data_IF_687166433929
#
_entry.id   IF_687166433929
#
_cell.length_a   1.000
_cell.length_b   1.000
_cell.length_c   1.000
_cell.angle_alpha   90.00
_cell.angle_beta   90.00
_cell.angle_gamma   90.00
#
_symmetry.space_group_name_H-M   'P 1'
#
loop_
_entity.id
_entity.type
_entity.pdbx_description
1 polymer ?
#
# COMPACT_ATOMS: atom_id res chain seq x y z
N UNK A 1 -23.49 0.92 4.48
CA UNK A 1 -21.57 0.91 4.64
C UNK A 1 -21.61 0.34 3.20
N UNK A 2 -20.52 0.49 2.95
CA UNK A 2 -19.71 0.06 1.19
C UNK A 2 -19.51 -1.01 1.30
N UNK A 3 -18.43 -1.52 2.32
CA UNK A 3 -17.89 -3.11 2.63
C UNK A 3 -18.49 -4.04 3.29
N UNK A 4 -19.43 -3.82 3.48
CA UNK A 4 -20.63 -4.43 4.28
C UNK A 4 -20.37 -6.15 3.66
N UNK A 5 -20.21 -6.90 4.77
CA UNK A 5 -19.50 -8.36 4.49
C UNK A 5 -18.27 -8.64 3.70
N UNK A 6 -17.81 -8.07 3.37
CA UNK A 6 -16.44 -7.64 2.73
C UNK A 6 -15.12 -8.26 3.12
N UNK A 7 -14.65 -9.36 3.30
CA UNK A 7 -13.07 -9.70 3.73
C UNK A 7 -11.74 -8.93 2.66
N UNK A 8 -11.13 -8.21 3.36
CA UNK A 8 -9.78 -7.49 2.97
C UNK A 8 -8.80 -8.31 3.56
N UNK A 9 -7.50 -8.07 3.00
CA UNK A 9 -6.17 -8.56 3.46
C UNK A 9 -5.12 -7.07 2.65
N UNK A 10 -4.45 -7.10 3.95
CA UNK A 10 -4.13 -6.14 4.28
C UNK A 10 -2.35 -6.15 4.20
N UNK A 11 -1.37 -5.57 3.90
CA UNK A 11 0.08 -5.89 4.12
C UNK A 11 0.68 -4.28 4.78
N UNK A 12 1.51 -5.15 5.63
CA UNK A 12 1.98 -3.72 6.27
C UNK A 12 0.80 -2.92 7.33
N UNK A 13 0.01 -3.58 7.79
CA UNK A 13 -1.45 -2.95 8.13
C UNK A 13 -0.99 -2.67 9.84
N UNK A 14 -0.23 -2.32 9.92
CA UNK A 14 0.05 -2.04 12.20
C UNK A 14 0.41 -0.54 11.98
N UNK A 15 0.56 0.37 10.72
CA UNK A 15 0.74 1.64 10.76
C UNK A 15 0.39 2.39 9.61
N UNK A 16 0.44 4.07 9.56
CA UNK A 16 0.51 4.94 8.16
C UNK A 16 -0.92 4.47 8.03
N UNK A 17 -0.58 4.57 6.10
CA UNK A 17 -1.83 4.25 5.39
C UNK A 17 -2.37 2.83 5.64
N UNK A 18 -1.79 2.12 5.81
CA UNK A 18 -2.10 0.54 5.77
C UNK A 18 -3.04 0.63 7.00
N UNK A 19 -2.58 0.99 7.91
CA UNK A 19 -3.88 0.75 9.33
C UNK A 19 -5.01 1.76 9.10
N UNK A 20 -4.54 2.98 8.50
CA UNK A 20 -5.87 3.89 8.26
C UNK A 20 -6.90 3.42 6.98
N UNK A 21 -6.66 2.34 5.95
CA UNK A 21 -7.07 1.83 5.32
C UNK A 21 -7.90 0.56 5.99
N UNK A 22 -7.63 -0.30 7.08
CA UNK A 22 -7.81 -1.59 7.61
C UNK A 22 -9.02 -0.23 8.52
N UNK A 23 -8.85 0.62 9.35
CA UNK A 23 -9.52 1.45 10.32
C UNK A 23 -11.06 1.75 9.10
N UNK A 24 -10.74 2.66 7.82
CA UNK A 24 -11.91 2.88 6.90
C UNK A 24 -12.73 1.51 6.89
N UNK A 25 -12.05 0.39 6.23
CA UNK A 25 -12.70 -0.74 5.84
C UNK A 25 -13.49 -1.53 6.89
N UNK A 26 -12.87 -1.18 8.15
CA UNK A 26 -13.82 -1.90 9.52
C UNK A 26 -14.97 -0.88 9.74
N UNK A 27 -14.60 0.41 9.36
CA UNK A 27 -15.67 1.73 9.05
C UNK A 27 -16.85 0.89 8.41
N UNK A 28 -16.66 0.98 7.52
CA UNK A 28 -17.48 0.39 6.41
C UNK A 28 -17.93 -1.17 6.58
N UNK A 29 -17.82 -2.16 7.26
CA UNK A 29 -18.40 -3.30 7.68
C UNK A 29 -17.81 -4.25 7.27
N UNK A 30 -16.64 -4.11 6.44
CA UNK A 30 -15.42 -5.20 5.85
C UNK A 30 -15.22 -5.75 7.26
N UNK A 31 -14.66 -7.39 7.23
CA UNK A 31 -13.42 -7.88 7.74
C UNK A 31 -12.26 -7.80 7.36
N UNK A 32 -11.24 -7.73 8.18
CA UNK A 32 -9.74 -7.01 7.80
C UNK A 32 -8.75 -8.57 8.45
N UNK A 33 -8.02 -8.85 7.08
CA UNK A 33 -7.02 -10.18 7.82
C UNK A 33 -5.51 -8.41 7.74
N UNK A 34 -4.70 -8.53 8.97
CA UNK A 34 -3.86 -7.65 9.03
C UNK A 34 -2.27 -8.13 8.91
N UNK A 35 -1.37 -8.40 7.67
CA UNK A 35 -0.09 -8.33 8.18
C UNK A 35 1.01 -7.44 8.40
N UNK A 36 1.83 -7.88 9.33
CA UNK A 36 2.97 -6.84 9.86
C UNK A 36 3.93 -8.26 10.42
N UNK A 37 5.44 -7.54 10.81
CA UNK A 37 6.10 -8.70 11.59
C UNK A 37 6.23 -8.23 12.92
N UNK A 38 5.83 -7.37 13.43
CA UNK A 38 5.68 -7.21 14.76
C UNK A 38 4.42 -7.57 15.40
N UNK A 39 4.38 -8.54 16.07
CA UNK A 39 2.96 -9.25 16.56
C UNK A 39 2.42 -8.42 17.90
N UNK A 40 3.34 -7.92 18.81
CA UNK A 40 3.35 -7.02 19.73
C UNK A 40 2.45 -5.13 19.40
N UNK A 41 2.73 -4.97 18.42
CA UNK A 41 2.58 -3.98 17.86
C UNK A 41 1.04 -4.28 17.18
N UNK A 42 1.08 -4.99 16.91
CA UNK A 42 -0.26 -5.85 15.69
C UNK A 42 -1.29 -6.49 16.97
N UNK A 43 -1.06 -6.72 18.25
CA UNK A 43 -2.05 -7.17 19.05
C UNK A 43 -2.81 -5.51 19.56
N UNK A 44 -1.59 -4.72 20.05
CA UNK A 44 -2.19 -3.38 20.27
C UNK A 44 -3.11 -2.60 19.58
N UNK A 45 -2.51 -2.59 18.44
CA UNK A 45 -3.29 -2.14 17.01
C UNK A 45 -4.93 -3.12 17.00
N UNK A 46 -5.37 -4.48 17.53
CA UNK A 46 -6.21 -5.12 17.59
C UNK A 46 -7.01 -4.60 18.72
N UNK A 47 -6.20 -4.60 19.63
CA UNK A 47 -6.96 -4.23 21.01
C UNK A 47 -7.77 -2.51 20.71
N UNK A 48 -6.85 -1.92 20.21
CA UNK A 48 -7.55 -0.42 19.86
C UNK A 48 -8.58 0.08 18.65
N UNK A 49 -8.59 -1.25 17.80
CA UNK A 49 -9.97 -1.22 17.00
C UNK A 49 -10.95 -1.79 17.82
N UNK A 50 -11.00 -2.73 18.51
CA UNK A 50 -11.85 -2.89 19.16
C UNK A 50 -13.31 -3.86 18.92
N UNK A 51 -12.68 -4.47 17.69
CA UNK A 51 -14.32 -4.95 16.60
C UNK A 51 -13.89 -6.46 16.14
N UNK A 52 -13.43 -7.15 17.55
CA UNK A 52 -13.64 -8.52 17.75
C UNK A 52 -13.03 -9.19 16.68
N UNK A 53 -13.78 -10.48 16.10
CA UNK A 53 -13.46 -11.55 15.04
C UNK A 53 -13.52 -10.42 13.39
N UNK A 54 -13.71 -9.62 13.55
CA UNK A 54 -13.81 -8.47 12.34
C UNK A 54 -12.16 -8.12 11.97
N UNK A 55 -11.44 -8.03 12.54
CA UNK A 55 -10.23 -8.10 12.41
C UNK A 55 -9.11 -8.66 12.78
N UNK A 56 -7.94 -9.57 12.31
CA UNK A 56 -7.45 -10.63 12.54
C UNK A 56 -5.83 -10.47 12.04
N UNK A 57 -4.88 -10.82 12.74
CA UNK A 57 -3.28 -10.37 12.60
C UNK A 57 -2.95 -11.79 12.32
N UNK A 58 -2.05 -11.56 11.10
CA UNK A 58 -1.27 -12.64 10.82
C UNK A 58 0.29 -12.48 10.62
N UNK A 59 1.21 -12.76 11.18
CA UNK A 59 2.68 -12.81 11.36
C UNK A 59 2.89 -13.19 9.91
N UNK A 60 4.09 -12.00 9.39
CA UNK A 60 4.55 -12.47 7.74
C UNK A 60 5.71 -10.79 7.69
N UNK A 61 6.72 -11.32 6.87
CA UNK A 61 7.52 -10.57 6.08
C UNK A 61 7.65 -10.35 4.86
N UNK A 62 6.96 -9.07 4.36
CA UNK A 62 7.17 -8.85 3.11
C UNK A 62 7.97 -9.04 2.05
N UNK A 63 9.19 -9.47 2.21
CA UNK A 63 10.56 -9.79 1.78
C UNK A 63 10.59 -10.91 1.68
N UNK A 64 9.79 -12.05 1.84
CA UNK A 64 9.49 -13.68 2.48
C UNK A 64 8.38 -13.84 1.85
N UNK A 65 8.74 -14.52 0.43
CA UNK A 65 7.67 -15.20 -0.74
C UNK A 65 6.56 -16.00 0.13
N UNK A 66 6.85 -16.77 0.94
CA UNK A 66 5.94 -18.17 1.64
C UNK A 66 5.59 -17.11 2.60
N UNK A 67 5.93 -16.48 3.63
CA UNK A 67 5.27 -15.42 4.48
C UNK A 67 3.82 -14.40 3.40
N UNK A 68 4.01 -13.81 2.87
CA UNK A 68 2.98 -13.27 1.81
C UNK A 68 2.22 -14.06 1.47
N UNK A 69 2.45 -15.06 0.79
CA UNK A 69 1.64 -16.20 0.12
C UNK A 69 0.84 -16.58 1.04
N UNK A 70 1.31 -17.28 2.07
CA UNK A 70 0.89 -17.81 3.13
C UNK A 70 -0.55 -16.95 4.22
N UNK A 71 0.03 -15.49 4.40
CA UNK A 71 -0.93 -14.45 4.67
C UNK A 71 -2.18 -14.49 3.46
N UNK A 72 -1.86 -14.49 2.73
CA UNK A 72 -3.27 -14.60 1.77
C UNK A 72 -3.96 -15.89 1.82
N UNK A 73 -3.32 -16.99 1.87
CA UNK A 73 -3.90 -18.33 2.26
C UNK A 73 -4.74 -17.83 3.38
N UNK A 74 -4.18 -17.65 4.50
CA UNK A 74 -4.55 -17.68 5.54
C UNK A 74 -5.29 -16.46 6.22
N UNK A 75 -5.97 -15.60 5.25
CA UNK A 75 -6.27 -14.70 5.52
C UNK A 75 -8.18 -14.85 4.73
N UNK A 76 -7.86 -15.85 3.62
CA UNK A 76 -9.09 -16.34 2.92
C UNK A 76 -9.57 -17.54 3.24
N UNK A 77 -8.93 -18.65 4.76
CA UNK A 77 -9.14 -19.30 5.07
C UNK A 77 -10.05 -18.82 6.42
N UNK A 78 -9.61 -18.01 7.33
CA UNK A 78 -10.24 -17.82 8.25
C UNK A 78 -11.69 -16.65 8.09
N UNK A 79 -11.73 -16.25 6.96
CA UNK A 79 -12.89 -15.75 6.39
C UNK A 79 -14.07 -16.31 5.88
N UNK A 80 -13.37 -17.42 5.42
CA UNK A 80 -14.09 -18.08 4.13
C UNK A 80 -14.05 -17.63 2.60
N UNK A 81 -13.51 -16.19 2.86
CA UNK A 81 -13.52 -16.02 1.30
C UNK A 81 -12.03 -14.78 1.18
N UNK A 82 -11.91 -14.55 0.28
CA UNK A 82 -10.98 -13.03 -0.19
C UNK A 82 -11.82 -12.19 -1.27
N UNK A 83 -12.53 -11.22 -0.84
CA UNK A 83 -12.75 -10.04 -1.90
C UNK A 83 -11.88 -8.90 -2.38
N UNK A 84 -11.26 -8.60 -1.36
CA UNK A 84 -10.19 -7.37 -1.78
C UNK A 84 -8.83 -7.63 -0.86
N UNK A 85 -7.78 -7.69 -1.93
CA UNK A 85 -6.35 -7.54 -1.22
C UNK A 85 -5.81 -6.02 -1.34
N UNK A 86 -5.24 -5.52 -0.35
CA UNK A 86 -4.18 -3.98 -0.17
C UNK A 86 -2.86 -4.53 -0.13
N UNK A 87 -2.03 -4.23 -1.37
CA UNK A 87 -0.80 -4.41 -1.27
C UNK A 87 -0.22 -3.34 -0.80
N UNK A 88 -0.38 -2.65 0.46
CA UNK A 88 0.82 -1.67 1.07
C UNK A 88 1.82 -1.76 1.39
N UNK A 89 2.54 -3.07 2.07
CA UNK A 89 3.74 -3.00 2.69
C UNK A 89 4.97 -2.70 1.54
N UNK A 90 5.89 -1.61 1.89
CA UNK A 90 6.67 -1.04 1.16
C UNK A 90 7.08 0.10 1.43
N UNK A 91 8.12 0.81 0.93
CA UNK A 91 8.70 1.94 1.31
C UNK A 91 10.18 2.06 0.42
N UNK A 92 10.57 3.68 1.20
CA UNK A 92 12.00 3.83 0.20
C UNK A 92 13.29 3.37 1.06
N UNK A 93 13.98 2.98 0.54
CA UNK A 93 15.28 2.12 0.81
C UNK A 93 16.19 2.45 0.00
N UNK A 94 17.78 2.66 0.62
CA UNK A 94 18.61 3.19 -0.24
C UNK A 94 18.54 4.55 -1.18
N UNK A 95 18.43 5.63 -0.33
CA UNK A 95 18.56 6.75 -0.70
C UNK A 95 20.03 7.24 -1.14
N UNK A 96 20.57 7.08 -1.86
CA UNK A 96 21.70 7.64 -2.34
C UNK A 96 21.79 8.32 -3.65
N UNK A 97 22.65 8.97 -4.04
CA UNK A 97 22.96 8.83 -5.80
C UNK A 97 22.94 7.70 -6.03
N UNK A 98 22.75 7.58 -7.58
CA UNK A 98 22.88 6.55 -8.36
C UNK A 98 23.82 5.58 -8.39
N UNK A 99 25.49 6.57 -8.71
CA UNK A 99 26.54 6.54 -8.59
C UNK A 99 27.08 5.66 -7.37
N UNK A 100 26.68 5.40 -5.90
CA UNK A 100 27.04 5.39 -4.67
C UNK A 100 26.12 3.77 -4.41
N UNK A 101 24.83 3.72 -5.17
CA UNK A 101 23.54 2.63 -4.99
C UNK A 101 24.23 1.36 -5.36
N UNK A 102 24.34 0.68 -4.39
CA UNK A 102 24.83 -0.86 -4.21
C UNK A 102 23.46 -1.92 -5.00
N UNK A 103 23.77 -2.66 -5.78
CA UNK A 103 23.19 -3.85 -6.04
C UNK A 103 22.41 -4.07 -4.67
N UNK A 104 22.93 -4.37 -4.15
CA UNK A 104 21.99 -4.80 -2.73
C UNK A 104 20.75 -3.72 -2.55
N UNK A 105 21.29 -3.09 -2.10
CA UNK A 105 20.05 -1.74 -1.62
C UNK A 105 19.36 -1.57 -3.01
N UNK A 106 19.08 -2.03 -4.23
CA UNK A 106 18.41 -2.16 -5.63
C UNK A 106 17.29 -3.16 -5.41
N UNK A 107 18.24 -4.42 -5.25
CA UNK A 107 17.80 -5.68 -5.06
C UNK A 107 16.57 -5.32 -3.67
N UNK A 108 17.02 -4.86 -2.77
CA UNK A 108 16.00 -5.06 -1.33
C UNK A 108 14.92 -3.56 -2.10
N UNK A 109 14.76 -2.55 -2.50
CA UNK A 109 13.96 -2.05 -2.82
C UNK A 109 12.99 -2.46 -3.81
N UNK A 110 13.21 -3.49 -5.27
CA UNK A 110 12.92 -4.39 -6.05
C UNK A 110 11.79 -5.50 -4.94
N UNK A 111 12.56 -6.07 -4.46
CA UNK A 111 12.16 -7.58 -3.21
C UNK A 111 10.66 -6.60 -2.12
N UNK A 112 11.03 -5.83 -1.65
CA UNK A 112 9.98 -5.15 -0.62
C UNK A 112 9.01 -4.23 -1.02
N UNK A 113 9.08 -3.87 -2.40
CA UNK A 113 7.95 -3.26 -2.83
C UNK A 113 7.15 -3.92 -4.64
N UNK A 114 7.99 -4.89 -5.24
CA UNK A 114 7.60 -5.57 -6.38
C UNK A 114 7.42 -6.64 -5.75
N UNK A 115 8.22 -7.35 -5.84
CA UNK A 115 8.21 -9.17 -5.68
C UNK A 115 7.30 -8.94 -4.47
N UNK A 116 7.16 -8.10 -3.32
CA UNK A 116 6.08 -8.56 -2.19
C UNK A 116 4.19 -8.21 -3.10
N UNK A 117 4.32 -7.30 -4.06
CA UNK A 117 2.90 -7.34 -4.22
C UNK A 117 2.77 -8.10 -5.50
N UNK A 118 3.94 -8.52 -6.36
CA UNK A 118 3.57 -9.14 -7.04
C UNK A 118 2.86 -10.95 -6.67
N UNK A 119 4.01 -11.36 -5.55
CA UNK A 119 3.48 -13.05 -4.99
C UNK A 119 2.43 -12.69 -4.61
N UNK A 120 1.52 -11.74 -3.81
CA UNK A 120 0.42 -11.30 -3.06
C UNK A 120 -0.65 -11.40 -4.33
N UNK A 121 -0.19 -10.54 -5.33
CA UNK A 121 -1.40 -10.50 -6.65
C UNK A 121 -1.56 -12.33 -7.15
N UNK A 122 -0.38 -12.86 -7.27
CA UNK A 122 -0.96 -13.92 -8.05
C UNK A 122 -1.47 -14.91 -7.09
N UNK A 123 -1.04 -15.18 -5.97
CA UNK A 123 -1.72 -15.94 -4.77
C UNK A 123 -3.23 -15.24 -4.53
N UNK A 124 -3.45 -14.31 -4.52
CA UNK A 124 -5.08 -13.51 -4.17
C UNK A 124 -6.02 -14.12 -5.45
N UNK A 125 -5.08 -13.91 -6.90
CA UNK A 125 -6.14 -14.22 -8.25
C UNK A 125 -6.75 -15.48 -8.45
N UNK A 126 -6.12 -16.71 -7.62
CA UNK A 126 -6.22 -17.85 -7.60
C UNK A 126 -7.75 -18.02 -7.22
N UNK A 127 -8.17 -17.54 -6.26
CA UNK A 127 -9.46 -17.43 -5.22
C UNK A 127 -10.33 -16.29 -5.92
N UNK A 128 -9.98 -15.19 -6.33
CA UNK A 128 -10.64 -14.05 -7.03
C UNK A 128 -11.10 -14.24 -8.09
N UNK A 129 -10.42 -15.34 -9.39
CA UNK A 129 -10.54 -15.42 -9.86
C UNK A 129 -11.84 -17.53 -10.17
N UNK A 130 -11.70 -17.79 -9.57
CA UNK A 130 -12.49 -18.98 -8.81
C UNK A 130 -14.00 -18.27 -8.79
N UNK A 131 -14.15 -17.19 -8.00
CA UNK A 131 -15.38 -16.40 -7.81
C UNK A 131 -15.93 -15.45 -8.54
N UNK A 132 -15.23 -15.15 -9.65
CA UNK A 132 -15.27 -13.99 -10.58
C UNK A 132 -15.54 -12.59 -10.01
N UNK A 133 -14.95 -12.94 -8.98
CA UNK A 133 -14.90 -11.06 -8.07
C UNK A 133 -13.60 -10.69 -7.58
N UNK A 134 -13.34 -9.25 -7.67
CA UNK A 134 -12.21 -9.74 -6.35
C UNK A 134 -11.85 -7.48 -6.83
N UNK A 135 -11.54 -7.40 -6.10
CA UNK A 135 -10.40 -5.71 -5.72
C UNK A 135 -8.87 -5.87 -5.33
N UNK A 136 -8.13 -5.25 -6.34
CA UNK A 136 -6.90 -5.32 -5.75
C UNK A 136 -6.35 -3.74 -5.50
N UNK A 137 -6.15 -3.35 -4.90
CA UNK A 137 -5.32 -1.93 -4.71
C UNK A 137 -4.09 -2.34 -4.35
N UNK A 138 -3.27 -1.63 -5.05
CA UNK A 138 -2.07 -1.80 -4.72
C UNK A 138 -1.10 0.14 -4.91
N UNK A 139 -0.66 0.06 -3.44
CA UNK A 139 -0.23 1.74 -2.56
C UNK A 139 0.96 1.99 -3.38
N UNK A 140 1.33 2.15 -4.39
CA UNK A 140 2.38 3.11 -5.73
C UNK A 140 2.73 3.91 -4.37
N UNK A 141 3.19 5.45 -5.18
CA UNK A 141 3.59 6.80 -5.03
C UNK A 141 3.45 7.51 -6.09
N UNK A 142 3.73 8.65 -5.29
CA UNK A 142 3.62 9.70 -6.96
C UNK A 142 5.30 9.67 -7.51
N UNK A 143 6.24 8.84 -6.49
CA UNK A 143 7.22 8.80 -7.29
C UNK A 143 7.09 7.46 -8.30
N UNK A 144 6.13 6.81 -8.73
CA UNK A 144 5.79 5.75 -9.65
C UNK A 144 5.41 6.23 -10.61
N UNK A 145 5.39 7.75 -10.92
CA UNK A 145 5.07 8.66 -12.03
C UNK A 145 5.77 9.82 -12.11
N UNK A 146 6.68 10.11 -11.52
CA UNK A 146 7.74 11.26 -11.45
C UNK A 146 9.04 10.27 -10.74
N UNK A 147 10.53 11.46 -10.80
CA UNK A 147 11.66 10.78 -10.09
C UNK A 147 11.63 11.60 -9.27
N UNK A 148 12.79 11.44 -8.33
CA UNK A 148 13.11 12.37 -7.40
C UNK A 148 14.63 11.88 -7.20
N UNK A 149 15.67 12.80 -7.15
CA UNK A 149 17.14 12.58 -6.72
C UNK A 149 17.62 11.89 -5.79
N UNK A 150 18.14 10.80 -5.39
CA UNK A 150 18.57 10.09 -4.40
C UNK A 150 17.52 8.82 -4.16
N UNK A 151 16.13 8.62 -5.11
CA UNK A 151 15.12 7.89 -4.77
C UNK A 151 15.23 6.90 -6.29
N UNK A 152 16.02 6.82 -7.07
CA UNK A 152 15.98 5.98 -7.94
C UNK A 152 15.75 4.57 -8.08
N UNK A 153 15.96 4.02 -7.23
CA UNK A 153 15.65 2.50 -6.39
C UNK A 153 14.18 1.89 -6.32
N UNK A 154 13.93 3.30 -5.68
CA UNK A 154 12.48 3.68 -5.17
C UNK A 154 11.12 4.01 -6.43
N UNK A 155 11.94 4.84 -6.62
CA UNK A 155 10.81 5.63 -8.24
C UNK A 155 10.66 4.12 -9.45
N UNK A 156 11.97 3.55 -9.33
CA UNK A 156 11.83 2.53 -10.58
C UNK A 156 11.13 1.01 -9.88
N UNK A 157 10.96 1.32 -8.58
CA UNK A 157 10.41 0.03 -8.08
C UNK A 157 8.53 0.51 -7.97
N UNK A 158 8.38 1.68 -7.58
CA UNK A 158 7.02 2.32 -7.66
C UNK A 158 5.81 2.12 -9.18
N UNK A 159 7.45 2.41 -10.05
CA UNK A 159 6.86 2.41 -11.73
C UNK A 159 6.55 1.19 -12.39
N UNK A 160 7.36 0.06 -11.47
CA UNK A 160 7.18 -1.33 -12.25
C UNK A 160 5.88 -1.73 -11.09
N UNK A 161 5.55 -1.11 -9.83
CA UNK A 161 4.08 -1.50 -9.46
C UNK A 161 2.96 -0.70 -10.20
N UNK A 162 3.02 0.32 -10.47
CA UNK A 162 2.22 0.68 -11.91
C UNK A 162 1.96 -0.02 -12.95
N UNK A 163 3.66 -0.53 -14.05
CA UNK A 163 3.30 -1.47 -14.78
C UNK A 163 2.38 -2.49 -14.75
N UNK A 164 2.90 -3.20 -13.28
CA UNK A 164 2.11 -4.38 -13.15
C UNK A 164 0.29 -3.98 -12.57
N UNK A 165 0.04 -2.96 -12.06
CA UNK A 165 -1.52 -2.58 -12.14
C UNK A 165 -2.00 -2.41 -13.55
N UNK A 166 -1.16 -2.08 -14.20
CA UNK A 166 -2.27 -1.94 -15.63
C UNK A 166 -1.78 -3.29 -16.32
N UNK A 167 -0.66 -3.73 -16.46
CA UNK A 167 -0.84 -5.36 -17.19
C UNK A 167 -2.15 -6.29 -16.61
N UNK A 168 -1.82 -6.21 -15.18
CA UNK A 168 -2.59 -7.38 -14.45
C UNK A 168 -3.97 -6.94 -14.62
N UNK A 169 -5.17 -5.32 -14.72
CA UNK A 169 -5.63 -5.23 -14.63
C UNK A 169 -6.56 -5.76 -16.09
N UNK A 170 -5.95 -5.69 -17.35
CA UNK A 170 -5.89 -6.44 -18.51
C UNK A 170 -6.19 -7.65 -18.69
N UNK A 171 -5.48 -8.43 -18.39
CA UNK A 171 -5.35 -9.64 -17.94
C UNK A 171 -6.60 -10.28 -16.99
N UNK A 172 -7.37 -9.78 -16.30
CA UNK A 172 -8.14 -10.32 -15.27
C UNK A 172 -9.50 -9.55 -15.16
N UNK A 173 -9.52 -8.47 -16.23
CA UNK A 173 -10.85 -7.42 -16.05
C UNK A 173 -12.06 -7.95 -16.57
N UNK A 174 -11.99 -9.14 -17.61
CA UNK A 174 -13.48 -9.63 -18.22
C UNK A 174 -13.75 -10.83 -16.99
N UNK A 175 -12.90 -10.77 -15.92
CA UNK A 175 -13.33 -12.20 -15.13
C UNK A 175 -13.60 -11.50 -13.49
N UNK A 176 -14.42 -10.50 -13.91
CA UNK A 176 -15.11 -9.63 -12.50
C UNK A 176 -13.74 -9.01 -11.41
N UNK A 177 -12.35 -9.05 -11.92
CA UNK A 177 -11.47 -8.08 -10.85
C UNK A 177 -11.12 -7.35 -11.51
N UNK A 178 -11.08 -6.04 -10.48
CA UNK A 178 -10.57 -4.79 -10.85
C UNK A 178 -8.92 -4.63 -10.43
N UNK A 179 -8.16 -4.16 -10.69
CA UNK A 179 -6.65 -3.80 -10.20
C UNK A 179 -6.22 -2.38 -10.40
N UNK A 180 -6.43 -1.84 -9.37
CA UNK A 180 -5.43 0.27 -9.52
C UNK A 180 -4.60 -0.21 -8.64
N UNK A 181 -3.73 1.06 -8.46
CA UNK A 181 -2.86 1.47 -7.69
C UNK A 181 -3.33 2.99 -7.40
N UNK A 182 -3.29 3.48 -6.19
CA UNK A 182 -3.45 4.70 -5.35
C UNK A 182 -2.07 5.20 -5.41
N UNK A 183 -1.57 6.67 -6.00
CA UNK A 183 -0.34 6.91 -5.53
C UNK A 183 -0.32 8.12 -4.41
N UNK A 184 -0.24 7.95 -3.35
CA UNK A 184 0.23 9.32 -2.64
C UNK A 184 0.91 10.16 -2.60
N UNK A 185 1.05 10.93 -2.39
CA UNK A 185 2.09 12.01 -1.88
C UNK A 185 2.76 11.83 -0.80
N UNK A 186 3.17 13.03 -0.53
CA UNK A 186 4.24 13.02 0.81
C UNK A 186 2.09 13.09 2.45
N UNK A 187 2.96 11.91 3.09
CA UNK A 187 1.57 11.93 4.16
C UNK A 187 2.91 11.23 5.16
N UNK A 188 2.67 12.29 6.29
CA UNK A 188 2.94 12.10 7.31
C UNK A 188 3.10 10.71 8.15
N UNK A 189 3.32 9.72 8.17
CA UNK A 189 3.18 8.23 8.65
C UNK A 189 4.29 7.86 9.96
N UNK A 190 4.13 6.66 10.58
CA UNK A 190 4.89 6.30 11.80
C UNK A 190 6.54 6.35 11.30
N UNK A 191 6.85 6.09 9.41
CA UNK A 191 7.48 5.90 8.96
C UNK A 191 8.22 7.43 8.65
N UNK A 192 7.69 8.00 8.13
CA UNK A 192 8.15 9.77 7.97
C UNK A 192 8.92 10.19 9.26
N UNK A 193 8.11 10.21 10.50
CA UNK A 193 8.10 10.50 11.64
C UNK A 193 9.77 10.21 12.31
N UNK A 194 9.75 8.70 12.03
CA UNK A 194 10.88 8.30 12.27
C UNK A 194 12.52 7.84 11.64
N UNK A 195 12.12 8.19 10.01
CA UNK A 195 12.94 8.48 9.43
C UNK A 195 13.43 9.71 8.99
N UNK A 196 12.64 10.76 8.95
CA UNK A 196 12.66 11.84 8.04
C UNK A 196 13.69 12.87 8.97
N UNK A 197 13.98 12.93 10.37
CA UNK A 197 14.70 13.68 10.86
C UNK A 197 16.45 13.39 10.69
N UNK A 198 16.57 12.39 10.29
CA UNK A 198 18.01 11.64 9.97
C UNK A 198 18.22 12.36 8.48
N UNK A 199 17.00 12.27 7.58
CA UNK A 199 16.84 12.46 6.24
C UNK A 199 17.10 13.94 6.09
N UNK A 200 16.39 14.31 6.97
CA UNK A 200 16.69 15.84 6.99
C UNK A 200 17.78 16.65 7.52
N UNK A 201 18.36 15.89 8.71
CA UNK A 201 19.85 16.26 8.96
C UNK A 201 20.63 16.14 7.81
N UNK A 202 20.84 15.02 7.08
CA UNK A 202 21.56 14.48 6.00
C UNK A 202 21.41 15.56 4.68
N UNK A 203 20.31 16.77 4.65
CA UNK A 203 19.51 17.22 3.68
C UNK A 203 20.33 19.00 4.30
N UNK A 204 20.67 19.16 5.80
CA UNK A 204 21.21 20.48 6.43
C UNK A 204 19.85 21.26 6.80
N UNK A 205 18.80 20.58 7.27
CA UNK A 205 17.72 21.67 7.68
C UNK A 205 16.99 20.61 9.01
N UNK A 206 16.08 21.14 9.58
CA UNK A 206 15.15 20.44 10.52
C UNK A 206 14.02 19.52 9.80
N UNK A 207 13.29 18.99 10.79
CA UNK A 207 12.38 18.04 10.45
C UNK A 207 11.03 18.84 9.43
N UNK A 208 10.89 19.60 10.09
CA UNK A 208 9.58 20.88 9.82
C UNK A 208 10.07 21.59 8.66
N UNK A 209 10.97 21.82 8.65
CA UNK A 209 11.48 22.48 7.08
C UNK A 209 11.57 21.79 5.77
N UNK A 210 12.10 20.31 6.17
CA UNK A 210 11.81 19.15 5.07
C UNK A 210 10.59 18.85 4.62
N UNK A 211 9.72 19.05 6.07
CA UNK A 211 8.53 18.69 5.51
C UNK A 211 7.66 19.57 4.94
N UNK A 212 7.76 20.84 5.49
CA UNK A 212 7.29 22.19 4.39
C UNK A 212 8.03 22.39 3.09
N UNK A 213 9.17 21.72 3.30
CA UNK A 213 9.41 22.44 1.42
C UNK A 213 8.84 20.96 0.39
N UNK A 214 8.93 19.66 0.70
CA UNK A 214 8.17 18.63 0.33
C UNK A 214 6.59 18.91 0.12
N UNK A 215 6.08 19.73 1.13
CA UNK A 215 4.94 19.91 1.03
C UNK A 215 4.82 21.31 -0.43
N UNK A 216 5.67 21.79 -0.35
CA UNK A 216 5.59 23.51 -1.72
C UNK A 216 5.57 22.69 -2.45
N UNK A 217 6.13 21.40 -2.99
CA UNK A 217 5.79 20.92 -4.34
C UNK A 217 4.49 20.70 -4.65
N UNK A 218 3.41 20.31 -3.80
CA UNK A 218 2.12 20.15 -4.16
C UNK A 218 1.06 21.38 -4.24
N UNK A 219 0.25 21.18 -5.35
CA UNK A 219 -0.74 21.95 -5.34
C UNK A 219 -1.58 22.92 -4.17
N UNK A 220 -2.02 21.92 -3.19
CA UNK A 220 -2.53 21.97 -1.80
C UNK A 220 -1.54 22.39 -1.00
N UNK A 221 -0.65 22.75 -0.99
CA UNK A 221 0.78 23.54 0.09
C UNK A 221 0.77 22.76 1.06
N UNK A 222 0.44 21.32 1.52
CA UNK A 222 0.59 20.89 2.76
C UNK A 222 0.60 19.04 2.33
N UNK A 223 1.23 17.88 3.14
CA UNK A 223 0.78 16.58 3.30
C UNK A 223 -0.34 16.41 3.10
N UNK A 224 -0.62 15.09 3.03
CA UNK A 224 -2.08 14.55 2.45
C UNK A 224 -2.11 13.67 3.50
N UNK A 225 -3.33 13.16 4.29
CA UNK A 225 -3.74 12.82 5.74
C UNK A 225 -3.63 11.36 5.09
N UNK A 226 -4.13 10.11 5.56
CA UNK A 226 -3.96 8.92 5.83
C UNK A 226 -5.60 8.83 5.29
N UNK A 227 -6.66 9.37 5.85
CA UNK A 227 -8.28 9.67 5.44
C UNK A 227 -7.95 9.93 4.12
N UNK A 228 -7.35 10.56 3.73
CA UNK A 228 -7.66 11.23 1.82
C UNK A 228 -6.91 9.69 1.35
N UNK A 229 -5.83 9.00 1.52
CA UNK A 229 -5.89 7.76 0.92
C UNK A 229 -6.96 6.69 1.32
N UNK A 230 -7.22 6.99 2.53
CA UNK A 230 -8.55 5.49 2.95
C UNK A 230 -9.64 6.04 2.25
N UNK A 231 -9.96 7.09 2.14
CA UNK A 231 -11.22 7.51 1.27
C UNK A 231 -10.72 6.47 -0.13
N UNK A 232 -10.38 6.87 -1.03
CA UNK A 232 -10.03 6.35 -2.46
C UNK A 232 -10.06 5.24 -2.37
N UNK A 233 -9.25 4.25 -1.22
CA UNK A 233 -9.15 2.85 -1.05
C UNK A 233 -10.66 2.34 -0.65
N UNK A 234 -11.33 2.99 -0.35
CA UNK A 234 -12.87 2.44 0.07
C UNK A 234 -13.66 2.37 -1.43
N UNK A 235 -13.20 3.81 -1.93
CA UNK A 235 -14.06 4.01 -3.32
C UNK A 235 -13.48 2.92 -4.20
N UNK A 236 -12.71 2.38 -4.16
CA UNK A 236 -11.83 1.67 -5.53
C UNK A 236 -12.16 -0.46 -4.84
N UNK A 237 -12.54 -0.61 -3.66
CA UNK A 237 -12.61 -1.77 -3.15
C UNK A 237 -14.12 -1.81 -3.12
N UNK A 238 -14.88 -0.41 -2.64
CA UNK A 238 -16.56 -0.78 -3.12
C UNK A 238 -17.22 -1.06 -4.37
N UNK A 239 -18.99 -1.48 -4.61
CA UNK A 239 -19.25 -1.54 -6.10
C UNK A 239 -19.18 -0.38 -6.56
N UNK A 240 -19.05 0.67 -6.27
CA UNK A 240 -18.76 2.13 -6.98
C UNK A 240 -17.66 2.14 -7.52
N UNK A 241 -16.77 1.73 -7.17
CA UNK A 241 -15.08 1.41 -8.15
C UNK A 241 -15.38 0.40 -9.05
N UNK A 242 -16.37 -0.37 -9.35
CA UNK A 242 -16.17 -1.67 -10.22
C UNK A 242 -16.05 -1.05 -11.88
N UNK A 243 -16.27 0.31 -11.94
CA UNK A 243 -15.77 0.82 -13.22
C UNK A 243 -14.44 1.43 -13.39
N UNK A 244 -13.71 0.96 -12.40
CA UNK A 244 -11.93 1.76 -12.43
C UNK A 244 -11.55 0.76 -12.35
N UNK A 245 -10.69 0.33 -13.04
CA UNK A 245 -9.45 -1.07 -13.46
C UNK A 245 -8.41 -0.43 -14.32
N UNK A 246 -7.21 -0.54 -14.15
CA UNK A 246 -5.66 -0.51 -14.23
C UNK A 246 -5.37 0.99 -14.59
N UNK A 247 -6.07 1.82 -13.42
CA UNK A 247 -5.64 3.01 -12.99
C UNK A 247 -4.21 3.25 -11.97
N UNK A 248 -3.71 4.43 -12.14
CA UNK A 248 -2.93 4.74 -11.29
C UNK A 248 -3.24 6.53 -10.47
N UNK A 249 -4.09 6.24 -9.75
CA UNK A 249 -4.83 7.51 -9.26
C UNK A 249 -4.13 8.27 -7.75
N UNK A 250 -3.87 9.71 -8.77
CA UNK A 250 -2.94 10.11 -7.70
C UNK A 250 -3.83 10.84 -6.23
N UNK A 251 -3.27 10.67 -4.72
CA UNK A 251 -3.71 11.52 -3.61
C UNK A 251 -2.52 12.03 -3.38
N UNK A 252 -2.01 13.08 -4.34
CA UNK A 252 -0.96 13.49 -3.62
C UNK A 252 -0.93 14.93 -3.89
N UNK A 253 -1.90 15.58 -3.24
CA UNK A 253 -2.43 17.06 -3.66
C UNK A 253 -2.10 17.94 -4.83
N UNK A 254 -1.39 17.16 -5.78
CA UNK A 254 -1.38 17.98 -7.04
C UNK A 254 -0.04 17.98 -7.60
N UNK A 255 0.90 17.04 -6.40
CA UNK A 255 2.32 17.02 -6.62
C UNK A 255 2.61 16.57 -8.56
N UNK A 256 1.82 15.32 -8.85
CA UNK A 256 2.01 15.07 -10.10
C UNK A 256 0.92 15.84 -10.93
N UNK A 257 1.51 15.95 -12.52
CA UNK A 257 0.01 15.97 -13.16
C UNK A 257 -0.73 14.81 -14.06
N UNK A 258 0.12 14.27 -14.27
CA UNK A 258 0.10 12.91 -15.05
C UNK A 258 -0.77 11.56 -14.32
#
# INVERSE_FOLDING_TARGET
>A
MKLQGKVAAITGATAGIGRGIAEAFLAEGASVALMARNATKAEAVLAELGVGNRAVFIAGDATVQADVEGFVDKAAAQFGKLDILVNNAGGATGLQPLVDLSDQSFDEAMKWNVYATFWACRRALKTMLAAQSGRIINISSVEGKHGKPVLTAYSAAKHAVNGLTKALAREVGTQGVTVNAICPGLVITDIIRNNGPDTAKAMGMSFDEMVDMFAQESAIKRPNTVEEIAAVAVLLASPEGGGITGATISVDGGSAQY
#
